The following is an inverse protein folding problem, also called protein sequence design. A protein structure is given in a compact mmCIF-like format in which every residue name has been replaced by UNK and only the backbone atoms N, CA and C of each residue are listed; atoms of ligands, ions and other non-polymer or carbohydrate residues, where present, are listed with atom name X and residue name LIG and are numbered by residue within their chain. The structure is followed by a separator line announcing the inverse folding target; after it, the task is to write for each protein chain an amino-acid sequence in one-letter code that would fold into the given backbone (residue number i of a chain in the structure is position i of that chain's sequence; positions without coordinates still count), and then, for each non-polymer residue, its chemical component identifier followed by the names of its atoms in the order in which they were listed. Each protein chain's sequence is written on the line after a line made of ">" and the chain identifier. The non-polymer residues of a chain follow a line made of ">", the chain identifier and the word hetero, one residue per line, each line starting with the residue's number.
data_IF_438626084098
#
_entry.id   IF_438626084098
#
_cell.length_a   1.000
_cell.length_b   1.000
_cell.length_c   1.000
_cell.angle_alpha   90.00
_cell.angle_beta   90.00
_cell.angle_gamma   90.00
#
_symmetry.space_group_name_H-M   'P 1'
#
loop_
_entity.id
_entity.type
_entity.pdbx_description
1 polymer ?
#
# COMPACT_ATOMS: atom_id res chain seq x y z
N UNK A 1 -7.98 -12.82 1.21
CA UNK A 1 -6.62 -12.77 0.08
C UNK A 1 -5.58 -11.41 0.52
N UNK A 2 -4.56 -11.87 1.29
CA UNK A 2 -3.87 -10.35 1.21
C UNK A 2 -2.92 -10.06 -0.10
N UNK A 3 -3.79 -8.86 -0.66
CA UNK A 3 -2.75 -8.10 -1.96
C UNK A 3 -1.09 -8.53 -1.89
N UNK A 4 -0.96 -9.11 -2.88
CA UNK A 4 0.63 -8.99 -2.63
C UNK A 4 1.30 -8.11 -3.43
N UNK A 5 2.14 -7.22 -2.54
CA UNK A 5 2.82 -5.96 -3.03
C UNK A 5 3.86 -5.82 -4.25
N UNK A 6 3.52 -5.08 -4.71
CA UNK A 6 4.38 -5.20 -6.34
C UNK A 6 5.41 -5.51 -5.91
N UNK A 7 6.36 -6.16 -6.88
CA UNK A 7 8.17 -6.26 -6.15
C UNK A 7 9.16 -5.14 -6.37
N UNK A 8 8.61 -3.90 -7.34
CA UNK A 8 9.13 -2.92 -7.23
C UNK A 8 8.89 -1.81 -6.04
N UNK A 9 7.05 -2.07 -5.47
CA UNK A 9 7.27 -1.09 -4.13
C UNK A 9 8.05 -2.07 -2.84
N UNK A 10 8.18 -3.20 -3.07
CA UNK A 10 8.53 -4.31 -2.42
C UNK A 10 10.27 -3.79 -2.07
N UNK A 11 10.70 -3.48 -2.85
CA UNK A 11 12.33 -2.81 -3.36
C UNK A 11 12.43 -1.78 -2.78
N UNK A 12 11.13 -0.58 -2.96
CA UNK A 12 11.45 0.59 -2.57
C UNK A 12 11.34 1.18 -1.48
N UNK A 13 10.88 0.31 -0.74
CA UNK A 13 10.63 0.24 0.67
C UNK A 13 11.68 -0.62 1.71
N UNK A 14 12.37 -1.42 1.05
CA UNK A 14 13.18 -2.38 1.61
C UNK A 14 14.80 -1.32 1.01
N UNK A 15 14.54 -0.52 0.18
CA UNK A 15 15.54 0.76 -0.26
C UNK A 15 15.89 1.38 0.60
N UNK A 16 14.91 1.88 1.59
CA UNK A 16 14.58 2.80 2.48
C UNK A 16 14.99 1.79 3.55
N UNK A 17 15.53 0.84 4.07
CA UNK A 17 14.89 0.34 5.36
C UNK A 17 13.68 0.20 6.00
N UNK A 18 12.64 0.20 5.24
CA UNK A 18 10.88 0.25 5.43
C UNK A 18 10.41 -0.83 5.45
N UNK A 19 9.65 -0.87 6.19
CA UNK A 19 8.37 -2.56 6.28
C UNK A 19 7.29 -1.47 5.59
N UNK A 20 6.22 -2.28 4.62
CA UNK A 20 5.00 -2.07 4.71
C UNK A 20 3.95 -1.94 5.68
N UNK A 21 3.23 -0.99 6.63
CA UNK A 21 2.54 -1.46 7.77
C UNK A 21 1.17 -2.10 7.48
N UNK A 22 0.99 -2.54 8.11
CA UNK A 22 -0.46 -3.73 8.33
C UNK A 22 -1.36 -2.71 7.28
N UNK A 23 -2.02 -1.33 7.75
CA UNK A 23 -3.08 -0.45 7.20
C UNK A 23 -3.03 -0.18 5.86
N UNK A 24 -0.94 0.51 5.59
CA UNK A 24 -1.06 0.30 3.82
C UNK A 24 -1.50 -0.91 3.29
N UNK A 25 -1.15 -2.11 3.49
CA UNK A 25 -1.53 -3.63 2.51
C UNK A 25 -3.24 -3.43 3.04
N UNK A 26 -3.83 -3.35 3.76
CA UNK A 26 -5.26 -3.53 3.83
C UNK A 26 -5.71 -2.61 2.77
N UNK A 27 -5.50 -1.69 2.87
CA UNK A 27 -5.86 0.10 2.04
C UNK A 27 -5.51 -0.46 0.19
N UNK A 28 -4.61 -1.26 -0.03
CA UNK A 28 -4.45 -2.19 -1.25
C UNK A 28 -5.18 -3.72 -1.40
N UNK A 29 -5.35 -4.29 -0.36
CA UNK A 29 -6.66 -5.03 -0.26
C UNK A 29 -8.40 -4.46 -0.69
N UNK A 30 -8.25 -3.26 -0.19
CA UNK A 30 -9.48 -3.27 -0.28
C UNK A 30 -9.93 -2.30 -1.58
N UNK A 31 -8.85 -1.71 -2.20
CA UNK A 31 -8.71 -1.14 -3.42
C UNK A 31 -8.74 -2.50 -4.61
N UNK A 32 -7.93 -3.08 -4.31
CA UNK A 32 -8.12 -5.04 -5.44
C UNK A 32 -9.37 -5.26 -5.14
N UNK A 33 -10.30 -5.04 -4.40
CA UNK A 33 -11.89 -5.70 -4.29
C UNK A 33 -12.77 -4.46 -4.97
N UNK A 34 -11.78 -3.42 -5.50
CA UNK A 34 -13.18 -2.46 -5.88
C UNK A 34 -14.12 -1.97 -4.80
N UNK A 35 -13.75 -1.94 -3.98
CA UNK A 35 -14.23 -1.21 -2.59
C UNK A 35 -13.77 0.45 -2.51
N UNK A 36 -14.45 1.29 -2.10
CA UNK A 36 -13.75 2.41 -1.33
C UNK A 36 -13.64 2.00 0.06
N UNK A 37 -12.66 2.80 0.49
CA UNK A 37 -11.72 2.28 1.83
C UNK A 37 -11.93 4.09 2.92
N UNK A 38 -12.21 3.85 3.80
CA UNK A 38 -11.87 4.97 4.87
C UNK A 38 -10.65 4.40 6.02
N UNK A 39 -9.42 5.37 5.81
CA UNK A 39 -8.50 5.63 6.49
C UNK A 39 -8.66 5.99 7.65
N UNK A 40 -8.49 5.76 8.64
CA UNK A 40 -8.00 6.27 9.96
C UNK A 40 -6.96 5.93 10.52
N UNK A 41 -5.98 7.09 11.06
CA UNK A 41 -4.64 6.44 11.60
C UNK A 41 -4.00 7.84 12.29
N UNK A 42 -3.10 7.66 13.13
CA UNK A 42 -2.56 9.15 13.60
C UNK A 42 -1.96 9.81 12.65
N UNK A 43 -1.64 11.21 13.05
CA UNK A 43 -0.13 11.62 12.45
C UNK A 43 1.09 10.95 12.43
N UNK A 44 1.74 10.82 11.25
CA UNK A 44 2.83 10.31 11.22
C UNK A 44 2.67 8.86 11.03
N UNK A 45 1.75 8.48 11.40
CA UNK A 45 1.59 6.83 11.22
C UNK A 45 1.51 6.25 9.67
N UNK A 46 2.03 7.08 8.81
CA UNK A 46 1.68 6.48 7.24
C UNK A 46 0.70 6.55 6.26
N UNK A 47 -0.77 7.23 6.71
CA UNK A 47 -1.94 7.72 6.08
C UNK A 47 -1.83 7.86 4.57
N UNK A 48 -1.15 8.71 4.62
CA UNK A 48 -0.76 9.31 3.05
C UNK A 48 -0.19 8.73 2.19
N UNK A 49 0.94 7.45 2.55
CA UNK A 49 1.27 6.36 1.78
C UNK A 49 0.19 5.16 1.76
N UNK A 50 -0.47 4.87 2.63
CA UNK A 50 -1.64 3.81 2.61
C UNK A 50 -2.37 4.34 1.42
N UNK A 51 -2.87 5.55 1.39
CA UNK A 51 -4.08 6.23 0.55
C UNK A 51 -3.62 6.27 -1.32
N UNK A 52 -2.62 6.31 -1.07
CA UNK A 52 -1.58 6.48 -2.63
C UNK A 52 -1.15 5.33 -2.76
N UNK A 53 -0.63 3.94 -2.15
CA UNK A 53 -0.38 2.61 -2.46
C UNK A 53 -1.52 1.78 -3.37
N UNK A 54 -2.18 2.23 -3.32
CA UNK A 54 -2.99 1.66 -4.73
C UNK A 54 -2.99 2.13 -6.56
N UNK A 55 -2.58 3.63 -6.10
CA UNK A 55 -2.69 4.19 -7.42
C UNK A 55 -1.33 3.77 -7.76
N UNK A 56 -0.30 3.91 -7.16
CA UNK A 56 1.41 3.44 -7.41
C UNK A 56 1.31 1.95 -7.59
N UNK A 57 0.82 0.92 -6.72
CA UNK A 57 0.28 -0.38 -7.09
C UNK A 57 0.26 -0.36 -8.77
N UNK A 58 -0.94 0.37 -9.13
CA UNK A 58 -1.64 0.25 -10.69
C UNK A 58 -0.58 0.70 -11.82
N UNK A 59 0.55 1.26 -11.29
CA UNK A 59 1.30 1.56 -12.42
C UNK A 59 2.82 0.69 -12.40
N UNK A 60 2.64 -0.18 -11.54
CA UNK A 60 3.81 -1.08 -11.34
C UNK A 60 3.56 -2.26 -12.52
N UNK A 61 4.73 -2.38 -13.30
CA UNK A 61 4.69 -3.50 -14.32
C UNK A 61 4.28 -4.83 -14.30
N UNK A 62 4.45 -5.15 -12.66
CA UNK A 62 4.18 -6.05 -12.87
C UNK A 62 2.72 -6.46 -11.85
N UNK A 63 1.85 -5.57 -12.13
CA UNK A 63 0.24 -5.12 -11.98
C UNK A 63 -0.29 -5.05 -12.70
#
# INVERSE_FOLDING_TARGET
>A
MRAALPPELASWFAARGWRPRRHQLEMLDVADSGAHGLLVADTGAGKTLAGFLPTLAAFCPSR
#
